data_IF_477693747384
#
_entry.id   IF_477693747384
#
_cell.length_a   1.000
_cell.length_b   1.000
_cell.length_c   1.000
_cell.angle_alpha   90.00
_cell.angle_beta   90.00
_cell.angle_gamma   90.00
#
_symmetry.space_group_name_H-M   'P 1'
#
loop_
_entity.id
_entity.type
_entity.pdbx_description
1 polymer ?
#
# COMPACT_ATOMS: atom_id res chain seq x y z
N UNK A 1 0.31 11.12 7.65
CA UNK A 1 1.48 11.44 8.51
C UNK A 1 1.31 12.24 9.95
N UNK A 2 0.66 11.50 10.67
CA UNK A 2 0.37 12.27 12.14
C UNK A 2 1.38 12.38 12.90
N UNK A 3 1.72 13.23 12.95
CA UNK A 3 2.96 14.16 14.30
C UNK A 3 2.77 12.92 15.39
N UNK A 4 3.66 12.23 15.98
CA UNK A 4 3.44 11.84 17.35
C UNK A 4 3.03 12.63 18.25
N UNK A 5 1.61 12.06 18.84
CA UNK A 5 0.75 12.93 19.80
C UNK A 5 1.30 12.20 21.14
N UNK A 6 1.46 13.44 21.72
CA UNK A 6 1.76 13.13 23.41
C UNK A 6 1.00 12.12 23.98
N UNK A 7 1.76 10.91 24.58
CA UNK A 7 1.17 10.26 24.66
C UNK A 7 0.93 10.08 26.55
N UNK A 8 -0.68 9.87 26.96
CA UNK A 8 -0.62 9.71 28.56
C UNK A 8 -0.54 7.85 28.61
N UNK A 9 0.15 7.95 29.22
CA UNK A 9 0.74 6.31 28.83
C UNK A 9 -0.35 5.63 29.87
N UNK A 10 -0.93 5.71 30.73
CA UNK A 10 -2.50 4.82 31.07
C UNK A 10 -3.56 4.83 30.10
N UNK A 11 -3.57 5.90 29.25
CA UNK A 11 -5.13 5.78 28.43
C UNK A 11 -4.78 5.35 27.37
N UNK A 12 -2.76 5.40 26.62
CA UNK A 12 -2.58 4.51 25.71
C UNK A 12 -2.61 3.01 25.50
N UNK A 13 -2.62 2.84 27.17
CA UNK A 13 -2.76 1.21 27.30
C UNK A 13 -3.53 0.66 27.00
N UNK A 14 -5.21 1.11 27.55
CA UNK A 14 -6.11 0.89 27.67
C UNK A 14 -6.70 0.95 26.22
N UNK A 15 -6.43 1.79 25.36
CA UNK A 15 -6.73 2.07 24.12
C UNK A 15 -6.36 0.95 23.41
N UNK A 16 -4.67 0.68 23.18
CA UNK A 16 -3.62 -0.49 22.36
C UNK A 16 -4.42 -1.68 23.11
N UNK A 17 -4.79 -1.74 24.61
CA UNK A 17 -5.05 -2.89 24.64
C UNK A 17 -6.88 -3.55 23.61
N UNK A 18 -7.75 -2.54 23.93
CA UNK A 18 -8.91 -2.70 22.92
C UNK A 18 -9.14 -2.49 21.46
N UNK A 19 -7.71 -2.10 21.04
CA UNK A 19 -7.69 -2.25 19.48
C UNK A 19 -6.70 -3.58 18.58
N UNK A 20 -6.37 -4.02 20.13
CA UNK A 20 -5.41 -5.54 19.79
C UNK A 20 -6.99 -6.64 19.11
N UNK A 21 -8.20 -6.35 19.12
CA UNK A 21 -9.07 -7.16 18.85
C UNK A 21 -9.62 -6.81 17.28
N UNK A 22 -8.59 -7.57 16.36
CA UNK A 22 -9.53 -7.32 15.34
C UNK A 22 -10.65 -6.58 14.56
N UNK A 23 -11.33 -7.77 15.50
CA UNK A 23 -13.05 -7.19 15.40
C UNK A 23 -13.25 -5.43 15.62
N UNK A 24 -12.54 -4.94 16.43
CA UNK A 24 -12.64 -3.33 16.18
C UNK A 24 -12.50 -2.79 14.69
N UNK A 25 -11.41 -3.45 14.64
CA UNK A 25 -11.17 -2.33 13.09
C UNK A 25 -11.13 -3.17 12.32
N UNK A 26 -12.39 -4.47 12.24
CA UNK A 26 -12.78 -5.01 11.24
C UNK A 26 -14.67 -4.17 11.37
N UNK A 27 -14.96 -3.92 11.64
CA UNK A 27 -15.79 -3.09 12.31
C UNK A 27 -16.06 -1.52 11.96
N UNK A 28 -14.83 -0.72 11.93
CA UNK A 28 -14.83 0.16 11.44
C UNK A 28 -14.95 0.15 9.97
N UNK A 29 -14.11 -0.81 9.30
CA UNK A 29 -14.10 -0.30 7.57
C UNK A 29 -15.65 -1.25 7.38
N UNK A 30 -16.19 -1.90 8.15
CA UNK A 30 -17.96 -2.68 7.88
C UNK A 30 -18.72 -1.56 7.33
N UNK A 31 -18.79 0.34 7.29
CA UNK A 31 -19.17 1.07 7.15
C UNK A 31 -18.79 2.05 6.00
N UNK A 32 -17.73 1.16 5.11
CA UNK A 32 -17.38 1.45 3.61
C UNK A 32 -17.34 0.83 2.92
N UNK A 33 -18.49 1.30 2.52
CA UNK A 33 -18.78 0.49 0.70
C UNK A 33 -18.11 -0.38 -0.04
N UNK A 34 -17.07 1.48 -0.13
CA UNK A 34 -15.98 1.26 -1.49
C UNK A 34 -15.07 0.74 -0.98
N UNK A 35 -14.71 0.48 0.32
CA UNK A 35 -13.43 0.16 0.98
C UNK A 35 -13.36 -1.41 1.17
N UNK A 36 -12.64 -2.48 0.92
CA UNK A 36 -12.61 -3.85 1.34
C UNK A 36 -11.27 -3.81 2.05
N UNK A 37 -11.37 -4.21 3.48
CA UNK A 37 -10.43 -4.34 4.15
C UNK A 37 -10.46 -6.12 4.56
N UNK A 38 -9.33 -6.16 4.57
CA UNK A 38 -8.89 -8.10 4.65
C UNK A 38 -7.85 -8.60 5.36
N UNK A 39 -7.77 -9.62 6.04
CA UNK A 39 -6.38 -9.59 7.09
C UNK A 39 -6.34 -11.23 6.73
N UNK A 40 -4.89 -11.89 5.93
CA UNK A 40 -4.91 -13.20 5.88
C UNK A 40 -3.90 -13.67 6.65
N UNK A 41 -4.07 -15.05 6.73
CA UNK A 41 -2.43 -15.38 7.39
C UNK A 41 -1.53 -15.82 6.07
N UNK A 42 -0.32 -16.38 6.56
CA UNK A 42 0.79 -16.70 6.10
C UNK A 42 0.59 -18.00 5.10
N UNK A 43 -0.84 -18.62 4.81
CA UNK A 43 -1.00 -19.22 3.64
C UNK A 43 -1.81 -18.58 2.96
N UNK A 44 -2.25 -17.26 2.89
CA UNK A 44 -3.20 -16.19 1.89
C UNK A 44 -4.57 -16.96 2.01
N UNK A 45 -4.89 -17.64 3.65
CA UNK A 45 -6.43 -17.73 4.15
C UNK A 45 -6.74 -16.53 4.25
N UNK A 46 -8.03 -16.29 4.44
CA UNK A 46 -8.92 -14.61 5.04
C UNK A 46 -9.52 -14.98 6.15
N UNK A 47 -8.43 -14.17 7.44
CA UNK A 47 -8.82 -14.47 8.68
C UNK A 47 -10.07 -13.57 9.21
N UNK A 48 -9.72 -12.40 8.45
CA UNK A 48 -11.02 -11.36 8.65
C UNK A 48 -11.21 -10.98 7.34
N UNK A 49 -12.31 -10.16 7.09
CA UNK A 49 -13.11 -8.73 5.65
C UNK A 49 -14.01 -8.40 6.03
N UNK A 50 -14.14 -6.74 5.65
CA UNK A 50 -15.29 -6.44 6.08
C UNK A 50 -16.71 -6.37 4.83
N UNK A 51 -17.30 -6.13 5.56
CA UNK A 51 -18.22 -6.15 4.75
C UNK A 51 -18.34 -6.09 3.38
N UNK A 52 -17.51 -5.02 2.86
CA UNK A 52 -17.86 -4.39 1.38
C UNK A 52 -17.31 -5.74 0.01
N UNK A 53 -16.59 -7.00 0.79
CA UNK A 53 -16.37 -8.02 0.50
C UNK A 53 -17.48 -9.21 -0.11
N UNK A 54 -19.02 -8.89 0.92
CA UNK A 54 -19.78 -9.94 0.74
C UNK A 54 -20.52 -9.88 -0.72
N UNK A 55 -21.24 -8.65 -0.91
CA UNK A 55 -22.05 -8.65 -2.42
C UNK A 55 -20.84 -8.79 -3.49
N UNK A 56 -19.38 -8.61 -3.49
CA UNK A 56 -18.15 -9.11 -4.63
C UNK A 56 -18.37 -10.23 -4.81
N UNK A 57 -18.08 -10.94 -3.63
CA UNK A 57 -17.71 -12.79 -3.67
C UNK A 57 -19.38 -13.55 -3.71
N UNK A 58 -20.49 -13.28 -3.60
CA UNK A 58 -21.62 -13.46 -3.72
C UNK A 58 -21.70 -14.55 -2.29
N UNK A 59 -21.09 -13.83 -1.07
CA UNK A 59 -21.37 -14.18 0.23
C UNK A 59 -22.24 -14.25 0.93
N UNK A 60 -23.04 -14.90 1.67
CA UNK A 60 -24.31 -14.38 2.68
C UNK A 60 -23.90 -13.52 3.34
N UNK A 61 -22.81 -14.14 4.67
CA UNK A 61 -21.71 -13.44 5.34
C UNK A 61 -20.69 -13.09 5.46
N UNK A 62 -19.64 -12.14 5.82
CA UNK A 62 -18.45 -12.02 5.57
C UNK A 62 -17.75 -12.79 6.04
N UNK A 63 -18.03 -13.72 7.03
CA UNK A 63 -17.54 -14.91 7.92
C UNK A 63 -17.46 -16.19 7.27
N UNK A 64 -18.06 -16.46 6.03
CA UNK A 64 -17.95 -16.93 5.17
C UNK A 64 -16.64 -17.42 3.98
N UNK A 65 -15.76 -16.27 4.39
CA UNK A 65 -14.68 -15.48 3.27
C UNK A 65 -13.97 -16.39 4.84
N UNK A 66 -13.90 -16.67 6.03
CA UNK A 66 -12.80 -16.67 6.45
C UNK A 66 -12.37 -18.44 6.19
N UNK A 67 -10.95 -18.55 6.59
CA UNK A 67 -10.04 -19.76 6.09
C UNK A 67 -10.54 -20.22 4.71
N UNK A 68 -10.79 -19.11 3.77
CA UNK A 68 -10.97 -19.50 2.14
C UNK A 68 -9.51 -18.84 1.86
N UNK A 69 -9.15 -19.12 0.74
CA UNK A 69 -8.25 -18.34 -0.14
C UNK A 69 -9.09 -17.33 -1.45
N UNK A 70 -7.74 -16.64 -1.76
CA UNK A 70 -8.42 -15.70 -3.25
C UNK A 70 -9.33 -16.27 -4.31
N UNK A 71 -8.58 -17.92 -4.63
CA UNK A 71 -8.70 -18.37 -5.47
C UNK A 71 -10.05 -19.45 -5.25
N UNK A 72 -10.79 -19.13 -4.19
CA UNK A 72 -12.16 -19.62 -3.78
C UNK A 72 -13.57 -18.61 -4.29
N UNK A 73 -12.77 -17.69 -4.01
CA UNK A 73 -13.88 -16.26 -4.04
C UNK A 73 -14.06 -15.43 -5.41
N UNK A 74 -13.02 -15.38 -5.96
CA UNK A 74 -12.56 -14.43 -7.22
C UNK A 74 -12.28 -15.13 -8.38
N UNK A 75 -12.49 -14.58 -9.44
CA UNK A 75 -12.12 -15.04 -11.18
C UNK A 75 -11.40 -15.90 -11.03
N UNK A 76 -11.05 -16.26 -11.59
CA UNK A 76 -9.50 -16.89 -11.56
C UNK A 76 -7.87 -16.25 -11.56
N UNK A 77 -8.33 -15.34 -12.83
CA UNK A 77 -7.17 -13.89 -13.33
C UNK A 77 -7.02 -13.20 -12.19
N UNK A 78 -8.14 -12.93 -11.58
CA UNK A 78 -8.11 -11.88 -10.23
C UNK A 78 -7.46 -12.46 -8.90
N UNK A 79 -7.60 -14.01 -8.80
CA UNK A 79 -7.44 -14.16 -7.82
C UNK A 79 -5.87 -14.93 -8.01
N UNK A 80 -5.30 -15.43 -9.05
CA UNK A 80 -3.83 -15.41 -8.66
C UNK A 80 -3.02 -14.44 -9.19
N UNK A 81 -3.26 -13.11 -9.33
CA UNK A 81 -2.71 -11.83 -9.42
C UNK A 81 -2.84 -11.04 -7.84
N UNK A 82 -3.82 -11.46 -7.03
CA UNK A 82 -3.79 -11.22 -5.86
C UNK A 82 -3.10 -12.42 -4.79
N UNK A 83 -3.14 -13.58 -5.39
CA UNK A 83 -2.01 -14.19 -4.21
C UNK A 83 -0.85 -14.30 -4.65
N UNK A 84 -0.02 -14.01 -5.98
CA UNK A 84 1.16 -13.10 -6.74
C UNK A 84 1.51 -12.39 -5.84
N UNK A 85 0.77 -11.16 -5.75
CA UNK A 85 0.78 -10.02 -4.90
C UNK A 85 1.12 -10.14 -3.20
N UNK A 86 0.44 -11.29 -2.72
CA UNK A 86 0.61 -11.85 -1.30
C UNK A 86 1.89 -12.27 -1.13
N UNK A 87 2.14 -13.55 -2.02
CA UNK A 87 3.75 -14.25 -1.89
C UNK A 87 4.77 -13.01 -1.73
N UNK A 88 4.27 -12.13 -3.02
CA UNK A 88 5.44 -11.21 -2.83
C UNK A 88 5.67 -10.10 -1.69
N UNK A 89 4.70 -9.91 -0.95
CA UNK A 89 4.72 -9.50 0.63
C UNK A 89 5.74 -10.03 1.37
N UNK A 90 5.07 -11.34 0.84
CA UNK A 90 5.53 -11.96 2.50
C UNK A 90 6.94 -12.66 2.37
N UNK A 91 7.52 -12.86 0.62
CA UNK A 91 8.95 -13.18 0.61
C UNK A 91 9.85 -12.07 0.56
N UNK A 92 9.12 -11.30 0.43
CA UNK A 92 10.10 -9.18 0.60
C UNK A 92 10.08 -8.92 1.90
N UNK A 93 8.95 -9.19 2.68
CA UNK A 93 8.43 -8.62 3.89
C UNK A 93 8.22 -7.01 3.87
N UNK A 94 8.55 -6.49 2.51
CA UNK A 94 7.85 -4.85 2.49
C UNK A 94 6.39 -5.08 2.06
N UNK A 95 6.01 -3.66 2.27
CA UNK A 95 4.44 -3.54 2.33
C UNK A 95 4.35 -3.42 0.53
N UNK A 96 3.08 -3.45 -0.19
CA UNK A 96 2.74 -3.03 -1.84
C UNK A 96 1.69 -1.65 -1.05
N UNK A 97 2.21 -0.96 -1.93
CA UNK A 97 1.87 0.86 -1.42
C UNK A 97 1.18 0.60 -2.76
N UNK A 98 -0.37 1.64 -2.88
CA UNK A 98 -1.12 1.99 -3.98
C UNK A 98 -0.82 1.70 -5.13
N UNK A 99 -0.55 0.12 -5.42
CA UNK A 99 -0.92 -0.24 -6.37
C UNK A 99 -2.27 -0.66 -6.85
N UNK A 100 -2.40 -0.04 -8.29
CA UNK A 100 -3.41 -0.58 -9.15
C UNK A 100 -3.67 -2.24 -9.56
N UNK A 101 -5.41 -2.59 -8.77
CA UNK A 101 -5.20 -3.56 -9.27
C UNK A 101 -7.02 -3.53 -9.82
N UNK A 102 -7.47 -4.47 -10.70
CA UNK A 102 -8.36 -5.03 -10.98
C UNK A 102 -9.30 -5.72 -9.88
N UNK A 103 -10.50 -5.32 -10.13
CA UNK A 103 -11.36 -6.11 -8.65
C UNK A 103 -13.16 -5.87 -9.31
N UNK A 104 -13.56 -6.38 -8.70
CA UNK A 104 -15.37 -6.64 -9.04
C UNK A 104 -16.05 -5.64 -8.17
N UNK A 105 -16.33 -4.68 -8.44
CA UNK A 105 -17.31 -3.73 -6.98
C UNK A 105 -18.91 -4.35 -6.48
N UNK A 106 -19.23 -3.73 -5.75
CA UNK A 106 -20.54 -4.13 -5.38
C UNK A 106 -21.53 -4.60 -6.25
N UNK A 107 -21.27 -4.00 -7.31
CA UNK A 107 -22.53 -4.37 -8.09
C UNK A 107 -22.37 -4.91 -9.11
N UNK A 108 -21.04 -5.36 -8.88
CA UNK A 108 -20.22 -6.38 -9.45
C UNK A 108 -19.80 -6.63 -10.69
N UNK A 109 -20.03 -5.67 -11.54
CA UNK A 109 -18.88 -4.76 -12.91
C UNK A 109 -17.34 -4.74 -12.52
N UNK A 110 -16.63 -5.09 -13.29
CA UNK A 110 -14.80 -5.06 -13.07
C UNK A 110 -14.71 -4.00 -12.91
N UNK A 111 -13.71 -3.61 -12.17
CA UNK A 111 -13.35 -1.87 -12.17
C UNK A 111 -11.79 -2.08 -11.72
N UNK A 112 -11.22 -1.27 -11.23
CA UNK A 112 -9.95 -0.62 -10.94
C UNK A 112 -10.44 -0.21 -9.26
N UNK A 113 -9.72 -0.49 -8.35
CA UNK A 113 -9.04 -0.15 -7.15
C UNK A 113 -7.79 -0.10 -6.65
N UNK A 114 -7.38 0.94 -5.53
CA UNK A 114 -6.29 1.07 -4.83
C UNK A 114 -5.86 0.15 -4.02
N UNK A 115 -4.89 -0.87 -4.02
CA UNK A 115 -4.81 -2.04 -3.17
C UNK A 115 -3.23 -1.52 -2.71
N UNK A 116 -3.53 -1.15 -0.81
CA UNK A 116 -2.36 -1.31 0.31
C UNK A 116 -1.98 -2.39 0.88
N UNK A 117 -0.96 -2.71 0.67
CA UNK A 117 -0.80 -4.39 1.78
C UNK A 117 0.55 -4.34 2.28
N UNK A 118 -0.42 -4.66 3.53
CA UNK A 118 0.70 -4.62 5.12
C UNK A 118 1.00 -5.54 5.55
N UNK A 119 2.37 -6.45 6.07
CA UNK A 119 2.96 -7.42 6.31
C UNK A 119 2.63 -7.35 7.77
N UNK A 120 1.97 -8.52 8.54
CA UNK A 120 1.89 -8.36 9.70
C UNK A 120 3.13 -9.04 10.92
N UNK A 121 3.62 -8.35 11.25
CA UNK A 121 4.73 -9.25 12.31
C UNK A 121 4.39 -9.64 13.77
N UNK A 122 4.89 -10.32 14.21
CA UNK A 122 4.90 -10.20 16.33
C UNK A 122 6.38 -9.58 16.41
N UNK A 123 6.45 -9.67 17.81
CA UNK A 123 7.09 -8.39 18.82
C UNK A 123 8.42 -9.34 18.33
N UNK A 124 8.85 -10.52 18.45
CA UNK A 124 9.97 -11.13 17.58
C UNK A 124 10.39 -11.17 16.11
N UNK A 125 9.67 -10.44 15.27
CA UNK A 125 9.87 -9.75 13.73
C UNK A 125 9.48 -11.04 13.02
N UNK A 126 8.64 -12.28 13.37
CA UNK A 126 8.20 -13.55 12.93
C UNK A 126 6.99 -12.90 11.89
N UNK A 127 6.58 -12.81 10.74
CA UNK A 127 5.96 -12.87 9.78
C UNK A 127 4.83 -13.29 10.36
N UNK A 128 3.34 -13.20 10.72
CA UNK A 128 1.86 -13.64 10.64
C UNK A 128 1.16 -14.09 9.69
N UNK A 129 1.05 -13.16 8.55
CA UNK A 129 0.16 -12.89 7.85
C UNK A 129 0.20 -11.73 7.29
N UNK A 130 -0.59 -11.23 6.28
CA UNK A 130 -0.98 -9.35 6.19
C UNK A 130 -2.08 -9.00 6.32
N UNK A 131 -2.16 -7.41 6.31
CA UNK A 131 -3.06 -6.55 6.12
C UNK A 131 -3.43 -5.82 4.66
N UNK A 132 -4.86 -5.82 4.26
CA UNK A 132 -4.85 -5.18 2.46
C UNK A 132 -6.10 -4.79 3.34
N UNK A 133 -5.96 -3.22 2.48
CA UNK A 133 -7.43 -2.12 2.23
C UNK A 133 -7.18 -2.04 0.59
N UNK A 134 -8.33 -2.37 0.06
CA UNK A 134 -8.65 -2.03 -1.17
C UNK A 134 -9.62 -1.18 -1.30
N UNK A 135 -9.06 0.57 -2.00
CA UNK A 135 -10.49 1.57 -2.28
C UNK A 135 -10.73 1.28 -3.76
N UNK A 136 -12.03 1.72 -4.44
CA UNK A 136 -12.67 1.42 -5.36
C UNK A 136 -12.10 2.69 -6.18
N UNK A 137 -12.45 2.64 -7.38
CA UNK A 137 -11.82 3.66 -7.74
C UNK A 137 -13.37 4.02 -8.95
N UNK A 138 -14.36 3.43 -8.51
CA UNK A 138 -15.63 3.27 -9.44
C UNK A 138 -15.48 4.77 -10.57
N UNK A 139 -15.54 5.85 -10.04
CA UNK A 139 -15.92 7.04 -11.08
C UNK A 139 -14.93 6.74 -11.98
N UNK A 140 -13.41 7.05 -11.60
CA UNK A 140 -11.99 7.06 -12.55
C UNK A 140 -12.18 5.85 -13.41
N UNK A 141 -12.42 4.69 -13.27
CA UNK A 141 -12.81 3.60 -13.91
C UNK A 141 -14.12 3.94 -15.39
N UNK A 142 -15.04 4.20 -14.70
CA UNK A 142 -16.29 4.91 -15.89
C UNK A 142 -15.63 5.72 -16.79
N UNK A 143 -14.99 6.69 -15.89
CA UNK A 143 -14.26 7.73 -17.02
C UNK A 143 -13.19 7.37 -18.06
N UNK A 144 -12.46 6.10 -17.88
CA UNK A 144 -11.94 5.42 -18.48
C UNK A 144 -10.40 6.26 -17.84
N UNK A 145 -10.22 6.94 -16.70
CA UNK A 145 -8.83 7.36 -16.24
C UNK A 145 -8.20 6.51 -15.96
N UNK A 146 -8.19 5.01 -15.37
CA UNK A 146 -7.66 3.97 -15.10
C UNK A 146 -8.08 3.00 -16.01
N UNK A 147 -6.79 2.21 -15.98
CA UNK A 147 -6.85 1.50 -17.36
C UNK A 147 -5.43 0.22 -17.57
N UNK A 148 -5.17 -0.36 -18.02
CA UNK A 148 -4.00 -1.29 -18.11
C UNK A 148 -2.82 -0.87 -18.08
N UNK A 149 -2.42 0.20 -19.21
CA UNK A 149 -1.67 1.15 -20.02
C UNK A 149 -1.97 2.22 -18.71
N UNK A 150 -2.79 2.66 -18.21
CA UNK A 150 -2.17 3.88 -16.85
C UNK A 150 -1.56 2.65 -15.51
N UNK A 151 -2.06 1.50 -15.33
CA UNK A 151 -1.41 0.66 -14.13
C UNK A 151 -0.38 0.01 -14.97
N UNK A 152 0.24 -0.15 -15.96
CA UNK A 152 1.40 -0.44 -16.51
C UNK A 152 2.49 0.50 -15.77
N UNK A 153 2.36 1.85 -16.41
CA UNK A 153 3.07 2.98 -16.25
C UNK A 153 2.76 3.36 -14.45
N UNK A 154 2.22 2.83 -13.43
CA UNK A 154 2.25 2.97 -12.11
C UNK A 154 3.49 1.79 -11.96
N UNK A 155 3.63 0.70 -12.32
CA UNK A 155 4.20 -0.60 -11.59
C UNK A 155 5.33 -0.04 -11.94
N UNK A 156 5.76 0.54 -13.42
CA UNK A 156 6.76 0.48 -13.49
C UNK A 156 7.74 1.87 -13.06
N UNK A 157 6.87 2.32 -12.24
CA UNK A 157 7.92 3.73 -11.32
C UNK A 157 7.89 3.12 -10.32
N UNK A 158 7.19 2.08 -9.81
CA UNK A 158 6.96 1.43 -8.49
C UNK A 158 8.56 0.22 -8.66
N UNK A 159 8.39 -0.31 -9.62
CA UNK A 159 9.69 -1.24 -9.62
C UNK A 159 10.86 -0.62 -10.08
N UNK A 160 11.19 0.62 -10.83
CA UNK A 160 12.56 1.31 -11.19
C UNK A 160 12.27 2.54 -10.79
N UNK A 161 12.03 3.10 -9.53
CA UNK A 161 12.27 4.23 -9.01
C UNK A 161 13.66 4.81 -8.88
N UNK A 162 14.41 3.09 -8.52
CA UNK A 162 16.23 4.02 -8.32
C UNK A 162 16.36 4.66 -9.56
N UNK A 163 16.52 3.89 -10.75
CA UNK A 163 17.07 5.05 -11.83
C UNK A 163 16.19 6.25 -12.39
N UNK A 164 17.12 6.78 -13.46
CA UNK A 164 16.47 8.26 -14.02
C UNK A 164 15.10 7.45 -14.61
N UNK A 165 13.99 8.01 -14.20
CA UNK A 165 12.84 8.01 -15.33
C UNK A 165 12.37 9.39 -16.17
N UNK A 166 12.19 9.92 -17.18
CA UNK A 166 11.70 10.73 -18.34
C UNK A 166 10.31 10.55 -18.19
N UNK A 167 10.16 12.00 -18.08
CA UNK A 167 8.28 12.03 -18.25
C UNK A 167 7.87 11.60 -19.73
N UNK A 168 8.65 11.63 -20.80
CA UNK A 168 8.59 10.78 -21.94
C UNK A 168 8.72 9.64 -22.25
N UNK A 169 9.28 8.75 -21.26
CA UNK A 169 9.40 7.15 -21.10
C UNK A 169 8.08 6.92 -20.41
N UNK A 170 7.86 7.51 -19.78
CA UNK A 170 6.61 7.07 -18.72
C UNK A 170 5.37 7.52 -19.23
N UNK A 171 5.00 8.15 -20.26
CA UNK A 171 3.97 8.36 -20.75
C UNK A 171 3.98 7.34 -22.68
N UNK A 172 5.37 6.92 -22.87
CA UNK A 172 5.25 5.60 -23.52
C UNK A 172 4.72 4.49 -23.50
N UNK A 173 5.24 4.55 -21.85
CA UNK A 173 4.67 2.87 -21.45
C UNK A 173 3.28 2.89 -20.91
N UNK A 174 2.44 4.20 -21.05
CA UNK A 174 1.19 4.08 -20.69
C UNK A 174 0.44 4.31 -21.98
N UNK A 175 1.35 4.34 -22.86
CA UNK A 175 0.32 4.93 -24.25
C UNK A 175 -0.28 6.12 -23.85
N UNK A 176 -0.04 7.28 -23.68
CA UNK A 176 -0.13 8.55 -23.65
C UNK A 176 0.74 9.77 -23.69
N UNK A 177 0.06 11.05 -24.29
CA UNK A 177 0.88 11.88 -24.14
C UNK A 177 1.17 12.46 -22.17
N UNK A 178 2.53 12.97 -22.33
CA UNK A 178 3.01 13.68 -20.94
C UNK A 178 2.34 14.54 -20.31
N UNK A 179 1.24 15.49 -20.98
CA UNK A 179 -0.18 15.63 -20.67
C UNK A 179 -1.17 14.93 -20.29
N UNK A 180 -1.68 14.13 -20.63
CA UNK A 180 -2.26 13.06 -20.51
C UNK A 180 -1.94 12.10 -19.31
N UNK A 181 -0.64 12.09 -19.07
CA UNK A 181 -0.64 11.09 -18.18
C UNK A 181 -0.36 12.16 -16.82
N UNK A 182 0.35 13.07 -16.85
CA UNK A 182 -0.36 14.11 -15.34
C UNK A 182 -0.98 14.68 -14.91
N UNK A 183 -2.29 14.55 -15.93
CA UNK A 183 -3.71 14.75 -16.10
C UNK A 183 -4.23 13.58 -15.03
N UNK A 184 -4.22 12.47 -15.49
CA UNK A 184 -4.59 11.50 -14.63
C UNK A 184 -3.89 10.96 -13.64
N UNK A 185 -2.76 11.10 -13.29
CA UNK A 185 -1.96 10.67 -12.29
C UNK A 185 -2.39 12.17 -10.83
N UNK A 186 -2.50 13.52 -11.13
CA UNK A 186 -3.24 14.24 -10.52
C UNK A 186 -4.63 14.12 -9.87
N UNK A 187 -5.74 13.36 -11.07
CA UNK A 187 -6.33 12.70 -10.83
C UNK A 187 -6.82 11.62 -9.93
N UNK A 188 -5.59 10.64 -9.83
CA UNK A 188 -6.24 9.80 -9.40
C UNK A 188 -5.17 9.27 -8.01
N UNK A 189 -3.93 9.90 -7.95
CA UNK A 189 -3.22 10.06 -6.64
C UNK A 189 -3.27 11.94 -6.14
N UNK A 190 -4.11 12.92 -6.86
CA UNK A 190 -3.50 13.69 -6.55
C UNK A 190 -2.19 14.80 -6.55
N UNK A 191 -1.38 14.28 -7.51
CA UNK A 191 0.35 14.35 -7.63
C UNK A 191 0.44 14.05 -8.90
N UNK A 192 1.68 15.48 -9.24
CA UNK A 192 1.97 15.19 -10.76
C UNK A 192 2.98 14.14 -10.16
N UNK A 193 3.13 13.30 -12.17
CA UNK A 193 3.74 12.39 -12.73
C UNK A 193 5.12 12.69 -11.77
N UNK A 194 5.95 13.73 -11.47
CA UNK A 194 7.14 13.69 -11.20
C UNK A 194 7.25 13.49 -9.90
N UNK A 195 5.65 14.11 -8.74
CA UNK A 195 5.62 13.61 -7.39
C UNK A 195 5.58 12.73 -6.97
N UNK A 196 4.60 12.26 -7.98
CA UNK A 196 4.73 10.58 -7.75
C UNK A 196 5.82 9.76 -7.71
N UNK A 197 6.37 10.02 -8.66
CA UNK A 197 8.36 9.33 -8.41
C UNK A 197 8.73 9.48 -7.57
N UNK A 198 8.98 10.99 -6.96
CA UNK A 198 9.55 11.50 -5.50
C UNK A 198 8.87 10.68 -4.82
N UNK A 199 8.01 10.33 -4.31
CA UNK A 199 6.94 10.24 -3.12
C UNK A 199 7.61 8.64 -3.19
N UNK A 200 7.53 7.65 -4.11
CA UNK A 200 7.78 6.58 -4.21
C UNK A 200 9.36 6.06 -3.83
N UNK A 201 10.43 7.10 -4.49
CA UNK A 201 11.58 7.11 -4.17
C UNK A 201 11.71 6.72 -2.46
N UNK A 202 11.04 8.35 -1.95
CA UNK A 202 10.76 8.48 -0.21
C UNK A 202 10.51 7.32 0.52
N UNK A 203 9.26 6.76 0.15
CA UNK A 203 8.30 5.67 0.68
C UNK A 203 9.88 4.39 0.93
N UNK A 204 10.24 4.20 -0.59
CA UNK A 204 11.54 2.79 -0.35
C UNK A 204 12.51 3.43 0.72
N UNK A 205 12.90 4.47 0.71
CA UNK A 205 14.34 5.16 1.40
C UNK A 205 13.72 5.02 2.83
N UNK A 206 12.91 5.46 3.52
CA UNK A 206 11.76 5.39 4.64
C UNK A 206 11.97 4.17 5.03
N UNK A 207 11.53 3.17 4.15
CA UNK A 207 11.22 1.27 4.25
C UNK A 207 12.86 1.12 4.85
N UNK A 208 13.54 0.86 4.14
CA UNK A 208 15.22 1.02 3.89
C UNK A 208 16.05 1.57 5.06
N UNK A 209 15.69 2.95 5.83
CA UNK A 209 15.90 3.84 6.85
C UNK A 209 15.48 3.06 8.52
N UNK A 210 14.24 2.77 8.08
CA UNK A 210 13.34 1.87 9.73
C UNK A 210 14.01 0.38 9.47
N UNK A 211 14.06 -0.52 8.25
CA UNK A 211 14.52 -1.58 8.73
C UNK A 211 16.02 -2.17 8.43
N UNK A 212 16.58 -1.59 8.50
CA UNK A 212 17.88 -1.64 7.70
C UNK A 212 19.04 -0.90 8.81
N UNK A 213 20.27 -1.18 9.03
CA UNK A 213 21.59 -0.31 9.52
C UNK A 213 22.49 -0.07 8.28
N UNK A 214 22.11 -0.31 7.19
CA UNK A 214 22.79 0.16 5.63
C UNK A 214 22.99 1.46 5.82
N UNK A 215 24.10 2.27 5.49
CA UNK A 215 24.92 3.50 5.22
C UNK A 215 23.79 4.35 4.64
N UNK A 216 23.89 5.57 4.92
CA UNK A 216 22.49 6.27 4.38
C UNK A 216 22.94 7.01 3.52
N UNK A 217 23.83 6.98 2.53
CA UNK A 217 24.87 6.85 1.39
C UNK A 217 24.34 5.97 0.20
N UNK A 218 24.17 4.47 1.08
CA UNK A 218 23.53 3.98 0.10
C UNK A 218 22.56 3.48 -0.32
N UNK A 219 21.70 4.03 0.87
CA UNK A 219 19.66 3.96 0.91
C UNK A 219 19.49 5.19 -0.32
N UNK A 220 20.35 5.97 0.06
CA UNK A 220 20.06 7.08 -1.05
C UNK A 220 20.53 6.94 -2.59
N UNK A 221 21.47 6.36 -3.09
CA UNK A 221 22.18 5.73 -4.31
C UNK A 221 21.07 4.58 -4.60
N UNK A 222 20.46 3.44 -3.60
CA UNK A 222 19.41 2.78 -4.47
C UNK A 222 17.86 3.15 -4.18
N UNK A 223 17.40 3.74 -3.53
CA UNK A 223 16.18 5.30 -3.51
C UNK A 223 16.27 5.99 -4.71
N UNK A 224 17.24 6.21 -5.49
CA UNK A 224 17.13 6.94 -6.48
C UNK A 224 17.48 8.82 -5.87
N UNK A 225 17.72 8.90 -5.00
CA UNK A 225 17.94 10.42 -4.56
C UNK A 225 19.63 10.42 -5.49
N UNK A 226 19.97 11.61 -5.32
CA UNK A 226 21.24 12.27 -5.94
C UNK A 226 22.49 11.95 -4.97
N UNK A 227 22.22 12.12 -3.30
CA UNK A 227 23.22 12.30 -2.76
C UNK A 227 22.59 11.81 -1.04
N UNK A 228 22.93 11.72 -0.03
CA UNK A 228 22.24 11.54 1.22
C UNK A 228 22.13 13.03 2.19
N UNK A 229 22.36 14.04 1.26
CA UNK A 229 22.11 15.24 1.82
C UNK A 229 20.98 15.61 1.23
N UNK A 230 20.60 14.90 -0.45
CA UNK A 230 19.24 15.38 -1.05
C UNK A 230 18.71 14.56 0.05
N UNK A 231 18.53 13.07 0.19
CA UNK A 231 17.29 12.49 1.32
C UNK A 231 17.22 13.38 2.69
N UNK A 232 18.22 13.65 3.00
CA UNK A 232 18.17 14.14 4.67
C UNK A 232 17.30 15.48 4.30
N UNK A 233 17.38 16.41 3.41
CA UNK A 233 16.43 17.60 3.14
C UNK A 233 15.07 17.55 2.81
N UNK A 234 14.94 15.88 1.86
CA UNK A 234 13.64 15.87 1.72
C UNK A 234 12.94 14.86 3.14
N UNK A 235 13.65 13.92 3.87
CA UNK A 235 13.04 13.42 5.35
C UNK A 235 12.68 14.96 6.18
N UNK A 236 13.40 15.77 6.31
CA UNK A 236 13.04 17.22 7.22
C UNK A 236 11.76 17.59 6.57
N UNK A 237 11.55 18.27 5.28
CA UNK A 237 10.62 18.85 5.08
C UNK A 237 9.07 17.87 4.67
N UNK A 238 9.45 16.51 4.61
CA UNK A 238 8.07 15.31 4.28
C UNK A 238 7.86 15.19 5.81
N UNK A 239 8.44 15.19 6.90
CA UNK A 239 8.00 14.45 8.21
C UNK A 239 8.78 14.93 9.27
N UNK A 240 9.74 16.02 8.98
CA UNK A 240 10.32 16.85 10.17
C UNK A 240 11.24 16.35 11.07
N UNK A 241 12.14 14.75 10.38
CA UNK A 241 13.33 13.91 11.26
C UNK A 241 14.26 14.01 10.44
N UNK A 242 15.33 14.10 10.66
CA UNK A 242 16.41 13.42 9.68
C UNK A 242 16.35 11.74 9.92
N UNK A 243 16.69 11.32 8.68
CA UNK A 243 17.30 9.84 8.64
C UNK A 243 17.76 9.52 9.65
N UNK A 244 18.63 10.24 10.65
CA UNK A 244 18.92 9.32 11.66
C UNK A 244 18.36 9.06 12.98
N UNK A 245 17.64 10.06 12.78
CA UNK A 245 16.71 10.37 14.22
C UNK A 245 15.40 9.29 13.50
N UNK A 246 15.03 8.98 12.54
CA UNK A 246 14.07 8.43 12.28
C UNK A 246 14.23 6.83 12.21
N UNK A 247 15.41 6.35 12.20
CA UNK A 247 16.30 5.07 12.48
C UNK A 247 16.00 5.01 13.98
N UNK A 248 17.14 5.87 14.75
CA UNK A 248 16.93 5.45 16.39
C UNK A 248 15.53 5.33 17.16
N UNK A 249 14.26 5.96 16.40
CA UNK A 249 13.29 5.74 16.51
C UNK A 249 12.29 4.25 16.26
N UNK A 250 12.91 3.94 15.32
CA UNK A 250 12.72 2.61 14.87
C UNK A 250 13.15 2.12 15.82
N UNK A 251 14.30 1.74 15.84
CA UNK A 251 15.15 0.90 16.75
C UNK A 251 14.85 0.82 18.20
N UNK A 252 14.21 2.16 18.90
CA UNK A 252 13.28 1.71 19.83
C UNK A 252 12.39 1.42 20.14
N UNK A 253 11.91 0.27 19.43
CA UNK A 253 10.47 -0.04 19.31
C UNK A 253 9.38 0.84 19.09
N UNK A 254 9.23 1.80 18.57
CA UNK A 254 8.41 3.00 18.08
C UNK A 254 7.60 3.22 19.60
N UNK A 255 8.03 2.89 20.42
CA UNK A 255 7.00 3.26 22.05
C UNK A 255 6.91 4.23 22.27
#
# INVERSE_FOLDING_TARGET
LLAPSIRHPATTAIVADSLRDAAFVEMLFDRLHDVVFSVKDTEGRYVAVSNACVPRCRLRDKRDAVGRRAHDLFPPAMAERYAQQDAAVFAAGRPVVDKLDLTVFNDRRPGWCLSNKQPVVDRSGRLLGLVCISKDLAELSREGLVDEGFARVVDHIQAHHARALSLAELAEVAGLSVAQLDRRMKRVFHLSTGAFVRRTRFEAALHAITHSQRPLAEIAAETGFCDQSALSRHCRQAIGWSPRQLRLYALRGGH
#
